data_IF_676629689211
#
_entry.id   IF_676629689211
#
_cell.length_a   1.000
_cell.length_b   1.000
_cell.length_c   1.000
_cell.angle_alpha   90.00
_cell.angle_beta   90.00
_cell.angle_gamma   90.00
#
_symmetry.space_group_name_H-M   'P 1'
#
loop_
_entity.id
_entity.type
_entity.pdbx_description
1 polymer ?
#
# COMPACT_ATOMS: atom_id res chain seq x y z
N UNK A 1 24.55 10.21 -19.31
CA UNK A 1 23.62 8.83 -19.29
C UNK A 1 22.71 9.47 -17.77
N UNK A 2 21.39 9.01 -18.03
CA UNK A 2 21.07 9.22 -16.82
C UNK A 2 21.52 8.14 -15.93
N UNK A 3 21.49 8.38 -15.02
CA UNK A 3 21.24 7.04 -14.01
C UNK A 3 20.01 6.03 -14.00
N UNK A 4 20.24 5.13 -14.07
CA UNK A 4 19.00 4.15 -13.52
C UNK A 4 18.10 4.27 -12.85
N UNK A 5 17.43 5.31 -12.43
CA UNK A 5 16.59 6.02 -11.04
C UNK A 5 14.93 5.11 -11.33
N UNK A 6 15.10 4.24 -9.99
CA UNK A 6 13.28 4.17 -9.92
C UNK A 6 12.37 4.87 -9.61
N UNK A 7 12.73 6.02 -9.75
CA UNK A 7 12.37 7.78 -9.53
C UNK A 7 12.87 8.92 -9.76
N UNK A 8 12.23 9.62 -10.51
CA UNK A 8 12.74 10.94 -11.33
C UNK A 8 11.99 11.87 -10.14
N UNK A 9 11.64 12.49 -9.50
CA UNK A 9 11.33 13.22 -8.02
C UNK A 9 12.57 13.13 -6.82
N UNK A 10 12.60 14.24 -6.72
CA UNK A 10 13.76 14.26 -5.61
C UNK A 10 13.00 14.00 -3.80
N UNK A 11 11.70 13.90 -3.67
CA UNK A 11 10.97 13.07 -2.34
C UNK A 11 9.81 12.69 -2.69
N UNK A 12 9.27 11.57 -1.37
CA UNK A 12 7.81 11.24 -1.30
C UNK A 12 7.25 12.02 -0.90
N UNK A 13 7.07 13.57 -0.71
CA UNK A 13 6.02 14.06 -0.98
C UNK A 13 5.87 15.51 -2.27
N UNK A 14 6.54 14.78 -3.50
CA UNK A 14 6.49 15.90 -4.87
C UNK A 14 5.21 15.09 -5.70
N UNK A 15 4.61 14.05 -5.34
CA UNK A 15 3.78 13.38 -6.26
C UNK A 15 2.68 12.68 -4.74
N UNK A 16 1.73 12.34 -4.85
CA UNK A 16 0.24 10.95 -4.84
C UNK A 16 0.88 10.07 -4.18
N UNK A 17 1.80 9.73 -5.06
CA UNK A 17 2.89 8.03 -4.56
C UNK A 17 3.65 8.35 -3.87
N UNK A 18 3.47 7.41 -2.17
CA UNK A 18 3.81 7.54 -1.74
C UNK A 18 5.52 6.94 -1.47
N UNK A 19 5.80 6.24 -2.59
CA UNK A 19 7.50 5.48 -2.86
C UNK A 19 7.95 5.14 -1.57
N UNK A 20 8.06 3.82 -1.84
CA UNK A 20 9.15 2.64 -0.86
C UNK A 20 10.68 3.67 -0.86
N UNK A 21 11.40 3.28 -0.14
CA UNK A 21 12.52 3.81 -0.03
C UNK A 21 13.26 2.50 -0.35
N UNK A 22 13.03 1.49 -0.72
CA UNK A 22 13.84 0.57 -2.00
C UNK A 22 13.79 0.49 -3.32
N UNK A 23 14.66 -0.35 -4.03
CA UNK A 23 15.07 -0.43 -5.36
C UNK A 23 13.54 -1.76 -5.88
N UNK A 24 13.90 -2.85 -5.50
CA UNK A 24 13.00 -3.71 -5.59
C UNK A 24 11.82 -3.60 -4.52
N UNK A 25 11.06 -4.69 -5.01
CA UNK A 25 9.57 -4.72 -4.32
C UNK A 25 9.89 -6.32 -4.39
N UNK A 26 9.25 -7.05 -3.19
CA UNK A 26 8.70 -8.61 -2.92
C UNK A 26 7.55 -8.33 -2.76
N UNK A 27 6.81 -8.90 -4.04
CA UNK A 27 5.73 -9.50 -3.88
C UNK A 27 4.62 -10.36 -3.69
N UNK A 28 3.59 -10.74 -2.67
CA UNK A 28 3.49 -12.05 -2.30
C UNK A 28 1.86 -11.77 -2.71
N UNK A 29 1.24 -13.30 -3.15
CA UNK A 29 -0.15 -13.05 -3.55
C UNK A 29 -0.31 -15.01 -3.44
N UNK A 30 -2.11 -14.56 -2.97
CA UNK A 30 -2.50 -15.80 -3.10
C UNK A 30 -3.64 -16.26 -4.14
N UNK A 31 -3.52 -16.72 -5.12
CA UNK A 31 -4.62 -17.19 -5.90
C UNK A 31 -5.87 -17.79 -5.80
N UNK A 32 -6.68 -16.79 -6.55
CA UNK A 32 -8.21 -17.48 -6.83
C UNK A 32 -8.74 -17.92 -5.64
N UNK A 33 -9.82 -16.32 -5.58
CA UNK A 33 -11.40 -16.77 -4.74
C UNK A 33 -12.49 -17.13 -5.44
N UNK A 34 -13.14 -18.06 -6.16
CA UNK A 34 -14.31 -18.38 -6.75
C UNK A 34 -14.38 -19.39 -5.94
N UNK A 35 -16.21 -19.85 -5.17
CA UNK A 35 -16.78 -20.00 -4.16
C UNK A 35 -15.71 -20.40 -2.52
N UNK A 36 -15.21 -19.68 -2.45
CA UNK A 36 -14.33 -19.76 -1.15
C UNK A 36 -15.25 -19.32 -0.17
N UNK A 37 -15.18 -19.91 1.00
CA UNK A 37 -15.55 -19.62 2.44
C UNK A 37 -14.93 -18.43 2.94
N UNK A 38 -15.70 -18.07 3.97
CA UNK A 38 -15.09 -16.83 4.35
C UNK A 38 -13.82 -17.28 5.38
N UNK A 39 -14.03 -18.63 6.29
CA UNK A 39 -12.62 -18.77 6.92
C UNK A 39 -11.83 -19.16 5.80
N UNK A 40 -11.97 -19.62 4.61
CA UNK A 40 -10.54 -19.83 3.72
C UNK A 40 -9.97 -18.56 3.71
N UNK A 41 -11.08 -17.30 3.00
CA UNK A 41 -10.36 -15.95 2.61
C UNK A 41 -9.68 -15.45 4.12
N UNK A 42 -10.32 -16.05 4.91
CA UNK A 42 -9.42 -14.65 6.74
C UNK A 42 -8.12 -15.80 6.15
N UNK A 43 -8.02 -16.85 6.70
CA UNK A 43 -7.02 -17.80 7.11
C UNK A 43 -5.91 -17.11 5.90
N UNK A 44 -6.21 -17.15 4.17
CA UNK A 44 -5.55 -16.84 3.54
C UNK A 44 -5.07 -15.23 3.56
N UNK A 45 -5.60 -14.40 3.75
CA UNK A 45 -5.16 -12.79 4.37
C UNK A 45 -4.71 -13.23 5.69
N UNK A 46 -4.30 -14.18 6.51
CA UNK A 46 -3.83 -14.36 7.74
C UNK A 46 -2.25 -14.50 7.27
N UNK A 47 -2.26 -15.55 6.85
CA UNK A 47 -1.25 -16.29 6.27
C UNK A 47 -0.59 -15.12 5.27
N UNK A 48 -0.72 -14.73 4.61
CA UNK A 48 -0.18 -13.83 3.71
C UNK A 48 0.43 -12.27 4.43
N UNK A 49 -0.32 -12.24 5.46
CA UNK A 49 0.03 -10.90 6.34
C UNK A 49 1.88 -11.78 7.15
N UNK A 50 1.31 -12.54 7.76
CA UNK A 50 2.50 -13.34 8.81
C UNK A 50 3.63 -13.64 7.48
N UNK A 51 3.47 -14.13 6.21
CA UNK A 51 4.12 -14.52 5.43
C UNK A 51 5.45 -13.74 5.32
N UNK A 52 5.00 -12.39 4.88
CA UNK A 52 5.52 -10.82 4.63
C UNK A 52 7.00 -10.63 5.94
N UNK A 53 6.02 -10.95 7.25
CA UNK A 53 6.96 -10.82 8.37
C UNK A 53 8.15 -11.83 8.38
N UNK A 54 7.27 -12.76 8.06
CA UNK A 54 8.72 -14.15 8.12
C UNK A 54 9.61 -14.01 7.24
N UNK A 55 9.38 -13.35 5.81
CA UNK A 55 10.81 -13.21 5.18
C UNK A 55 11.14 -12.25 5.26
N UNK A 56 10.90 -11.09 5.32
CA UNK A 56 11.36 -9.70 5.53
C UNK A 56 11.85 -9.54 7.22
N UNK A 57 11.49 -10.22 7.87
CA UNK A 57 11.84 -10.01 9.43
C UNK A 57 11.76 -8.49 9.76
N UNK A 58 12.93 -7.91 9.93
CA UNK A 58 13.07 -6.46 10.73
C UNK A 58 12.62 -5.48 9.53
N UNK A 59 13.05 -6.14 8.02
CA UNK A 59 12.84 -5.40 7.21
C UNK A 59 11.25 -4.81 6.92
N UNK A 60 10.60 -5.69 6.90
CA UNK A 60 9.05 -5.34 7.32
C UNK A 60 8.56 -4.00 7.12
N UNK A 61 7.78 -3.31 6.27
CA UNK A 61 7.41 -1.98 6.74
C UNK A 61 5.98 -1.78 5.97
N UNK A 62 5.14 -1.43 6.57
CA UNK A 62 4.07 -0.79 5.74
C UNK A 62 4.08 0.40 4.75
N UNK A 63 4.83 1.31 5.62
CA UNK A 63 5.70 2.30 4.93
C UNK A 63 6.04 2.05 3.35
N UNK A 64 6.62 1.01 3.12
CA UNK A 64 7.43 0.62 2.01
C UNK A 64 6.36 -0.43 1.27
N UNK A 65 4.86 -0.87 1.19
CA UNK A 65 4.21 -1.24 0.63
C UNK A 65 3.84 -0.06 -0.17
N UNK A 66 3.52 -0.52 -1.61
CA UNK A 66 2.73 -0.03 -2.67
C UNK A 66 0.92 0.41 -2.47
N UNK A 67 0.55 1.68 -2.54
CA UNK A 67 -1.02 1.50 -2.44
C UNK A 67 -1.90 0.19 -3.39
N UNK A 68 -0.88 0.23 -4.49
CA UNK A 68 -1.30 -0.93 -6.01
C UNK A 68 -1.97 -2.06 -4.88
N UNK A 69 -1.31 -2.75 -4.52
CA UNK A 69 -0.91 -4.17 -3.58
C UNK A 69 -1.41 -3.69 -2.58
N UNK A 70 -2.21 -3.03 -2.08
CA UNK A 70 -2.92 -2.98 -1.09
C UNK A 70 -4.18 -3.83 -0.95
N UNK A 71 -4.27 -4.45 0.90
CA UNK A 71 -4.84 -5.94 1.68
C UNK A 71 -5.15 -5.24 2.67
N UNK A 72 -5.92 -5.86 3.70
CA UNK A 72 -6.80 -5.08 4.59
C UNK A 72 -6.36 -4.94 5.41
N UNK A 73 -5.36 -5.85 5.64
CA UNK A 73 -4.33 -6.15 6.98
C UNK A 73 -2.89 -5.01 6.56
N UNK A 74 -3.47 -3.88 5.53
CA UNK A 74 -2.11 -2.64 5.77
C UNK A 74 -3.10 -1.77 6.69
N UNK A 75 -1.96 -0.78 7.00
CA UNK A 75 -2.62 0.58 7.50
C UNK A 75 -2.31 1.69 6.16
N UNK A 76 -3.31 2.46 5.53
CA UNK A 76 -3.12 2.96 4.44
C UNK A 76 -2.48 4.54 4.90
N UNK A 77 -2.60 4.56 6.27
CA UNK A 77 -2.08 6.00 6.79
C UNK A 77 -0.74 5.74 6.53
N UNK A 78 0.04 4.57 7.63
CA UNK A 78 1.09 4.22 7.63
C UNK A 78 1.92 4.38 5.81
N UNK A 79 1.54 3.51 5.25
CA UNK A 79 1.56 3.69 3.84
C UNK A 79 1.72 4.84 3.07
N UNK A 80 0.70 5.58 3.13
CA UNK A 80 0.86 7.34 2.65
C UNK A 80 1.62 8.22 3.17
N UNK A 81 1.84 7.90 4.55
CA UNK A 81 3.04 8.83 5.16
C UNK A 81 2.71 9.99 4.94
N UNK A 82 4.01 10.91 4.87
CA UNK A 82 3.51 12.40 4.48
C UNK A 82 2.57 13.01 3.91
N UNK A 83 2.14 12.31 2.81
CA UNK A 83 1.42 12.73 2.18
C UNK A 83 -0.14 12.47 2.25
N UNK A 84 -0.41 11.78 3.83
CA UNK A 84 -1.77 11.62 4.06
C UNK A 84 -2.63 13.27 3.87
N UNK A 85 -1.64 14.10 5.30
CA UNK A 85 -2.69 15.30 5.32
C UNK A 85 -3.08 16.33 4.07
N UNK A 86 -1.92 16.36 3.06
CA UNK A 86 -2.52 16.74 1.55
C UNK A 86 -2.98 15.77 0.88
N UNK A 87 -3.46 15.09 0.78
CA UNK A 87 -4.48 14.26 0.67
C UNK A 87 -5.91 14.19 0.85
N UNK A 88 -5.79 14.26 2.54
CA UNK A 88 -7.09 14.54 3.31
C UNK A 88 -7.55 15.98 3.08
N UNK A 89 -6.99 16.81 2.20
CA UNK A 89 -7.36 18.09 2.18
C UNK A 89 -7.85 18.20 0.65
N UNK A 90 -7.26 17.47 -0.28
CA UNK A 90 -7.46 17.69 -1.31
C UNK A 90 -9.13 16.63 -1.53
N UNK A 91 -9.24 15.82 -1.12
CA UNK A 91 -10.11 14.73 -0.88
C UNK A 91 -11.35 15.94 -0.53
N UNK A 92 -11.28 16.19 1.03
CA UNK A 92 -12.65 17.41 1.06
C UNK A 92 -12.60 18.22 0.11
N UNK A 93 -12.02 18.84 -0.65
CA UNK A 93 -12.30 19.77 -1.94
C UNK A 93 -12.70 19.47 -3.04
N UNK A 94 -12.30 18.41 -3.10
CA UNK A 94 -12.45 18.13 -4.75
C UNK A 94 -13.73 16.94 -4.68
N UNK A 95 -13.61 15.60 -3.36
CA UNK A 95 -15.01 15.13 -3.28
C UNK A 95 -15.39 15.46 -1.85
N UNK A 96 -16.05 16.33 -1.64
CA UNK A 96 -16.24 16.79 -0.29
C UNK A 96 -17.64 15.55 0.87
N UNK A 97 -18.25 15.04 -0.54
CA UNK A 97 -19.30 14.04 0.19
C UNK A 97 -19.09 13.08 -0.07
N UNK A 98 -17.65 12.41 0.00
CA UNK A 98 -17.04 10.81 -0.34
C UNK A 98 -17.73 10.13 -1.50
N UNK A 99 -18.10 10.20 -2.32
CA UNK A 99 -18.87 9.74 -3.29
C UNK A 99 -18.00 8.54 -4.34
N UNK A 100 -16.49 8.83 -4.20
CA UNK A 100 -15.56 8.69 -4.94
C UNK A 100 -14.61 7.31 -3.64
N UNK A 101 -15.57 6.31 -3.31
CA UNK A 101 -14.97 4.86 -2.83
C UNK A 101 -13.64 4.51 -3.15
N UNK A 102 -12.51 4.33 -2.59
CA UNK A 102 -11.19 3.47 -3.05
C UNK A 102 -11.41 2.22 -2.11
N UNK A 103 -10.15 0.78 -2.53
CA UNK A 103 -10.26 0.04 -1.39
C UNK A 103 -9.76 0.19 0.29
N UNK A 104 -9.58 1.63 -0.02
CA UNK A 104 -8.83 2.02 1.89
C UNK A 104 -9.58 3.40 2.01
N UNK A 105 -9.47 4.05 3.16
CA UNK A 105 -9.71 5.30 2.85
C UNK A 105 -8.25 6.05 4.03
N UNK A 106 -7.99 7.65 3.16
CA UNK A 106 -6.99 7.76 3.72
C UNK A 106 -7.35 9.33 4.29
#
# INVERSE_FOLDING_TARGET
MQKNAFNSVKSRSETGWPRANGRHILQLGCGALNGCSDEVHDLGVQLLAEAAKDILKDEYSVGDCLPRDYEEFHDPVEMFGENVDKLRAIKKRVDPNNRLKAAYAI
#
